data_IF_442664590265
#
_entry.id   IF_442664590265
#
_cell.length_a   1.000
_cell.length_b   1.000
_cell.length_c   1.000
_cell.angle_alpha   90.00
_cell.angle_beta   90.00
_cell.angle_gamma   90.00
#
_symmetry.space_group_name_H-M   'P 1'
#
loop_
_entity.id
_entity.type
_entity.pdbx_description
1 polymer ?
#
# COMPACT_ATOMS: atom_id res chain seq x y z
N UNK A 1 -13.63 28.87 42.18
CA UNK A 1 -13.13 29.31 40.81
C UNK A 1 -11.90 28.96 40.87
N UNK A 2 -11.31 27.92 40.23
CA UNK A 2 -10.33 27.49 40.10
C UNK A 2 -9.06 27.38 38.89
N UNK A 3 -8.66 28.50 38.68
CA UNK A 3 -7.73 28.25 37.05
C UNK A 3 -6.41 27.43 37.54
N UNK A 4 -6.49 26.34 36.50
CA UNK A 4 -5.64 25.67 36.14
C UNK A 4 -4.97 25.93 34.72
N UNK A 5 -4.07 26.60 34.26
CA UNK A 5 -3.57 26.33 33.25
C UNK A 5 -2.13 25.98 32.95
N UNK A 6 -2.58 24.53 32.28
CA UNK A 6 -1.78 23.50 32.14
C UNK A 6 -0.87 23.60 31.04
N UNK A 7 0.45 25.04 31.11
CA UNK A 7 1.01 25.28 29.95
C UNK A 7 1.99 23.94 29.44
N UNK A 8 1.19 23.07 28.69
CA UNK A 8 1.66 21.80 28.06
C UNK A 8 2.82 22.70 26.66
N UNK A 9 4.14 22.21 27.17
CA UNK A 9 5.34 22.23 26.78
C UNK A 9 5.10 21.54 25.58
N UNK A 10 5.23 22.57 24.21
CA UNK A 10 5.31 21.83 22.81
C UNK A 10 6.48 21.00 22.87
N UNK A 11 6.60 19.72 22.88
CA UNK A 11 7.70 18.67 22.12
C UNK A 11 6.32 17.58 21.34
N UNK A 12 6.24 18.62 20.04
CA UNK A 12 6.01 17.14 18.57
C UNK A 12 7.01 16.53 18.52
N UNK A 13 6.61 14.93 18.25
CA UNK A 13 8.13 14.52 18.16
C UNK A 13 8.01 15.39 16.65
N UNK A 14 8.95 15.85 16.17
CA UNK A 14 9.74 16.31 14.90
C UNK A 14 10.22 14.66 14.52
N UNK A 15 8.85 14.17 13.56
CA UNK A 15 9.47 12.65 12.55
C UNK A 15 10.28 13.36 11.90
N UNK A 16 11.56 13.41 12.09
CA UNK A 16 12.63 13.64 11.03
C UNK A 16 12.99 12.35 10.00
N UNK A 17 11.61 12.34 9.34
CA UNK A 17 11.51 11.48 8.14
C UNK A 17 12.50 11.49 6.78
N UNK A 18 13.58 11.27 7.41
CA UNK A 18 14.42 11.37 6.20
C UNK A 18 14.17 10.53 5.08
N UNK A 19 14.55 11.00 3.77
CA UNK A 19 14.52 10.33 3.00
C UNK A 19 14.99 9.05 2.73
N UNK A 20 14.18 8.22 2.50
CA UNK A 20 14.48 6.88 2.22
C UNK A 20 15.51 6.54 0.94
N UNK A 21 16.20 5.36 1.06
CA UNK A 21 17.28 5.32 -0.07
C UNK A 21 16.90 5.19 -1.54
N UNK A 22 17.32 5.77 -2.54
CA UNK A 22 16.71 5.40 -4.08
C UNK A 22 16.69 3.80 -4.03
N UNK A 23 17.09 2.94 -3.68
CA UNK A 23 16.63 1.55 -3.56
C UNK A 23 15.24 1.35 -3.13
N UNK A 24 14.81 2.28 -2.15
CA UNK A 24 13.57 2.63 -1.21
C UNK A 24 12.49 2.51 -1.98
N UNK A 25 13.53 3.83 -2.58
CA UNK A 25 12.04 4.63 -3.56
C UNK A 25 11.78 3.52 -5.29
N UNK A 26 12.65 3.28 -6.00
CA UNK A 26 12.82 2.36 -6.68
C UNK A 26 11.63 1.30 -6.69
N UNK A 27 12.24 0.59 -5.27
CA UNK A 27 10.98 -0.45 -4.81
C UNK A 27 9.39 -0.45 -4.97
N UNK A 28 9.33 1.13 -3.92
CA UNK A 28 8.55 1.63 -3.53
C UNK A 28 7.40 2.14 -5.12
N UNK A 29 7.86 2.98 -5.68
CA UNK A 29 7.44 2.42 -7.37
C UNK A 29 7.12 1.54 -7.82
N UNK A 30 7.59 0.34 -8.14
CA UNK A 30 7.76 -1.01 -8.31
C UNK A 30 6.51 -1.42 -7.75
N UNK A 31 6.22 -1.60 -6.19
CA UNK A 31 4.78 -2.10 -5.72
C UNK A 31 4.03 -1.27 -6.13
N UNK A 32 4.28 0.19 -6.27
CA UNK A 32 2.42 0.76 -7.09
C UNK A 32 2.70 0.31 -8.34
N UNK A 33 3.32 0.36 -9.83
CA UNK A 33 3.24 -0.11 -10.59
C UNK A 33 2.61 -1.58 -10.84
N UNK A 34 3.21 -2.28 -10.31
CA UNK A 34 2.26 -3.59 -10.13
C UNK A 34 1.08 -4.14 -10.09
N UNK A 35 0.47 -3.09 -8.58
CA UNK A 35 -0.54 -2.88 -7.93
C UNK A 35 -1.96 -2.52 -9.06
N UNK A 36 -1.20 -1.56 -9.70
CA UNK A 36 -1.88 -0.62 -11.23
C UNK A 36 -2.13 -1.89 -12.19
N UNK A 37 -0.89 -2.52 -12.39
CA UNK A 37 -1.08 -3.36 -13.70
C UNK A 37 -2.21 -4.71 -13.05
N UNK A 38 -2.22 -5.24 -12.16
CA UNK A 38 -3.25 -5.88 -11.53
C UNK A 38 -4.56 -5.37 -11.14
N UNK A 39 -5.19 -4.24 -11.61
CA UNK A 39 -6.07 -3.62 -11.73
C UNK A 39 -6.41 -3.07 -12.96
N UNK A 40 -5.28 -2.75 -13.33
CA UNK A 40 -5.82 -1.96 -15.17
C UNK A 40 -6.99 -2.50 -16.05
N UNK A 41 -7.45 -3.46 -15.71
CA UNK A 41 -8.70 -4.11 -16.73
C UNK A 41 -9.76 -2.97 -16.75
N UNK A 42 -10.09 -2.44 -16.04
CA UNK A 42 -11.34 -1.26 -16.14
C UNK A 42 -10.62 0.40 -16.52
N UNK A 43 -9.51 -0.02 -16.39
CA UNK A 43 -8.61 1.25 -17.58
C UNK A 43 -7.70 2.37 -16.32
N UNK A 44 -7.00 2.65 -16.54
CA UNK A 44 -5.77 3.22 -15.70
C UNK A 44 -6.25 4.31 -15.01
N UNK A 45 -6.99 5.13 -14.74
CA UNK A 45 -8.02 5.78 -14.58
C UNK A 45 -8.82 5.48 -12.86
N UNK A 46 -9.13 4.08 -13.47
CA UNK A 46 -10.06 3.75 -12.50
C UNK A 46 -9.23 2.80 -11.40
N UNK A 47 -8.02 2.23 -11.91
CA UNK A 47 -6.63 1.83 -11.81
C UNK A 47 -6.16 2.75 -10.46
N UNK A 48 -5.53 4.11 -10.89
CA UNK A 48 -4.88 4.88 -10.12
C UNK A 48 -5.84 5.01 -8.82
N UNK A 49 -7.19 5.44 -9.17
CA UNK A 49 -7.86 5.32 -7.99
C UNK A 49 -8.07 4.44 -6.78
N UNK A 50 -8.24 3.18 -7.10
CA UNK A 50 -8.41 1.68 -6.35
C UNK A 50 -7.31 2.17 -5.73
N UNK A 51 -5.89 2.18 -5.84
CA UNK A 51 -4.82 1.84 -5.47
C UNK A 51 -4.20 2.89 -4.67
N UNK A 52 -4.40 4.54 -5.32
CA UNK A 52 -5.01 5.16 -4.29
C UNK A 52 -5.84 5.34 -2.65
N UNK A 53 -7.09 4.69 -3.02
CA UNK A 53 -7.25 4.03 -1.87
C UNK A 53 -7.30 2.98 -1.12
N UNK A 54 -6.46 1.92 -1.58
CA UNK A 54 -6.22 0.66 -1.08
C UNK A 54 -4.63 1.40 -0.08
N UNK A 55 -3.97 1.93 -0.68
CA UNK A 55 -2.13 2.35 0.00
C UNK A 55 -2.87 3.56 0.54
N UNK A 56 -3.58 4.43 0.79
CA UNK A 56 -3.72 5.63 1.77
C UNK A 56 -2.92 6.80 1.20
N UNK A 57 -2.97 7.11 -0.50
CA UNK A 57 -1.81 7.66 -0.55
C UNK A 57 -2.39 8.53 -1.97
N UNK A 58 -2.23 9.64 -2.33
CA UNK A 58 -3.23 10.67 -3.62
C UNK A 58 -2.71 9.99 -4.37
N UNK A 59 -3.52 9.90 -5.89
CA UNK A 59 -3.66 9.38 -6.97
C UNK A 59 -2.85 10.37 -7.82
N UNK A 60 -1.97 11.62 -7.67
CA UNK A 60 -0.91 12.22 -7.78
C UNK A 60 0.36 11.70 -7.75
N UNK A 61 0.36 11.09 -6.63
CA UNK A 61 1.46 10.60 -6.04
C UNK A 61 1.22 9.11 -6.69
N UNK A 62 0.24 8.41 -7.14
CA UNK A 62 0.21 6.99 -7.48
C UNK A 62 0.68 7.42 -9.45
N UNK A 63 -0.01 8.55 -9.75
CA UNK A 63 0.56 8.38 -10.79
C UNK A 63 2.29 8.88 -11.14
N UNK A 64 2.61 9.86 -10.14
CA UNK A 64 3.79 9.97 -10.29
C UNK A 64 4.54 8.71 -10.25
N UNK A 65 4.20 7.41 -9.57
CA UNK A 65 5.31 6.60 -9.22
C UNK A 65 4.94 5.65 -10.65
N UNK A 66 3.69 5.55 -11.65
CA UNK A 66 3.52 5.38 -13.12
C UNK A 66 4.64 5.67 -13.38
N UNK A 67 4.44 6.80 -13.22
CA UNK A 67 5.68 7.56 -14.67
C UNK A 67 7.19 7.45 -14.09
N UNK A 68 7.51 7.34 -12.72
CA UNK A 68 8.99 6.95 -12.67
C UNK A 68 9.12 8.71 -12.06
N UNK A 69 8.58 9.38 -11.53
CA UNK A 69 8.87 10.82 -11.46
C UNK A 69 8.78 11.19 -9.68
N UNK A 70 8.34 10.32 -9.03
CA UNK A 70 9.27 10.06 -7.23
C UNK A 70 10.23 10.19 -7.16
N UNK A 71 10.91 11.58 -6.67
CA UNK A 71 12.46 11.67 -6.65
C UNK A 71 12.87 11.13 -4.66
N UNK A 72 11.14 10.87 -3.86
CA UNK A 72 11.61 10.94 -2.41
C UNK A 72 10.31 10.00 -2.01
N UNK A 73 10.83 9.38 -0.88
CA UNK A 73 9.30 8.23 -0.58
C UNK A 73 9.24 8.23 1.54
N UNK A 74 8.94 9.20 1.74
CA UNK A 74 8.61 9.30 3.12
C UNK A 74 8.32 7.97 4.08
N UNK A 75 9.03 7.78 5.01
CA UNK A 75 8.51 5.97 6.09
C UNK A 75 7.35 5.99 6.11
N UNK A 76 6.67 7.10 6.34
CA UNK A 76 4.66 6.21 6.64
C UNK A 76 4.38 6.43 5.38
N UNK A 77 4.56 7.04 4.32
CA UNK A 77 4.19 6.40 2.89
C UNK A 77 4.70 5.15 2.49
N UNK A 78 6.01 5.07 2.97
CA UNK A 78 6.35 3.44 2.64
C UNK A 78 5.64 2.31 3.38
N UNK A 79 5.58 2.71 4.45
CA UNK A 79 5.08 1.77 5.68
C UNK A 79 3.36 1.08 5.40
N UNK A 80 2.86 2.52 4.76
CA UNK A 80 1.52 2.27 3.90
C UNK A 80 1.62 1.33 2.74
N UNK A 81 2.06 1.72 2.21
CA UNK A 81 1.88 0.92 0.93
C UNK A 81 2.85 -0.81 1.19
N UNK A 82 3.88 -0.83 2.05
CA UNK A 82 4.49 -2.23 2.63
C UNK A 82 3.12 -2.61 3.19
N UNK A 83 1.96 -2.42 4.09
CA UNK A 83 1.28 -3.10 4.85
C UNK A 83 0.02 -3.64 3.86
N UNK A 84 -0.13 -2.66 2.93
CA UNK A 84 -1.19 -2.72 2.29
C UNK A 84 -1.07 -4.07 1.08
N UNK A 85 0.21 -3.86 1.10
CA UNK A 85 0.90 -4.99 -0.29
C UNK A 85 0.76 -6.55 0.36
N UNK A 86 1.38 -6.32 2.08
CA UNK A 86 1.36 -7.83 2.58
C UNK A 86 -0.26 -7.89 2.75
N UNK A 87 -1.29 -6.91 3.15
CA UNK A 87 -2.47 -7.20 3.31
C UNK A 87 -3.52 -8.15 1.97
N UNK A 88 -3.21 -7.87 0.77
CA UNK A 88 -2.97 -7.96 -0.25
C UNK A 88 -2.54 -9.24 -1.28
N UNK A 89 -1.74 -9.73 -0.81
CA UNK A 89 -0.93 -11.16 -1.15
C UNK A 89 -1.13 -12.18 0.26
N UNK A 90 -1.73 -11.73 1.76
CA UNK A 90 -2.74 -12.80 2.31
C UNK A 90 -3.63 -13.02 1.13
N UNK A 91 -4.72 -12.40 0.97
CA UNK A 91 -6.18 -12.53 0.69
C UNK A 91 -5.55 -13.21 -0.57
N UNK A 92 -4.73 -13.28 -1.12
CA UNK A 92 -4.75 -13.56 -2.71
C UNK A 92 -4.58 -14.75 -1.97
N UNK A 93 -3.49 -15.53 -1.28
CA UNK A 93 -3.12 -16.86 -0.76
C UNK A 93 -4.49 -16.85 -0.64
N UNK A 94 -4.82 -17.09 0.75
CA UNK A 94 -6.14 -17.21 1.33
C UNK A 94 -7.11 -18.05 -0.18
N UNK A 95 -7.34 -16.80 -0.61
CA UNK A 95 -7.80 -17.24 -2.26
C UNK A 95 -7.90 -18.56 -2.88
N UNK A 96 -6.73 -18.54 -3.11
CA UNK A 96 -5.76 -19.49 -3.67
C UNK A 96 -5.98 -20.61 -2.81
N UNK A 97 -6.07 -20.99 -1.98
CA UNK A 97 -5.81 -22.42 -0.98
C UNK A 97 -6.70 -22.78 -0.84
N UNK A 98 -8.50 -21.99 -1.21
CA UNK A 98 -9.74 -22.34 -1.06
C UNK A 98 -9.89 -22.78 -2.49
N UNK A 99 -9.57 -22.17 -3.39
CA UNK A 99 -9.40 -22.59 -4.82
C UNK A 99 -8.66 -24.14 -5.08
N UNK A 100 -7.32 -24.36 -4.42
CA UNK A 100 -6.81 -26.01 -4.47
C UNK A 100 -7.53 -26.59 -3.62
N UNK A 101 -7.96 -26.50 -2.54
CA UNK A 101 -8.99 -27.09 -1.39
C UNK A 101 -9.96 -27.97 -2.06
N UNK A 102 -10.92 -26.81 -2.63
CA UNK A 102 -12.35 -27.23 -3.61
C UNK A 102 -11.44 -28.09 -4.58
N UNK A 103 -10.37 -28.20 -5.78
CA UNK A 103 -10.52 -29.21 -6.27
C UNK A 103 -9.73 -30.58 -5.91
N UNK A 104 -8.86 -30.70 -4.45
CA UNK A 104 -8.96 -31.39 -4.40
C UNK A 104 -10.36 -32.39 -3.56
N UNK A 105 -11.08 -31.76 -3.32
CA UNK A 105 -12.45 -32.61 -2.46
C UNK A 105 -13.17 -32.98 -3.85
N UNK A 106 -13.08 -32.46 -5.16
CA UNK A 106 -13.12 -32.80 -6.25
C UNK A 106 -12.69 -34.42 -7.34
N UNK A 107 -11.47 -34.10 -6.66
CA UNK A 107 -10.81 -35.35 -7.33
C UNK A 107 -10.99 -37.02 -5.92
N UNK A 108 -11.28 -36.23 -4.61
CA UNK A 108 -11.69 -37.15 -4.16
C UNK A 108 -12.88 -37.98 -4.09
N UNK A 109 -13.76 -37.20 -4.80
CA UNK A 109 -14.92 -37.35 -4.43
C UNK A 109 -15.67 -37.96 -6.16
N UNK A 110 -14.43 -37.92 -6.87
CA UNK A 110 -14.43 -39.01 -8.28
C UNK A 110 -13.86 -40.25 -7.94
N UNK A 111 -13.40 -41.18 -6.92
CA UNK A 111 -12.61 -42.12 -6.66
C UNK A 111 -13.66 -42.65 -5.59
#
# INVERSE_FOLDING_TARGET
>A
MSGITSAGLGISPKASGGAMSDALTDQFQTLVRDEIEDRRGRGLKAAFREVARVYGITERRVRACWHGEVRFVGAAEWESVRRGRIEALQVRQSHLQQQLERLHDTDRGAA
#
